data_IF_125575965888
#
_entry.id   IF_125575965888
#
_cell.length_a   1.000
_cell.length_b   1.000
_cell.length_c   1.000
_cell.angle_alpha   90.00
_cell.angle_beta   90.00
_cell.angle_gamma   90.00
#
_symmetry.space_group_name_H-M   'P 1'
#
loop_
_entity.id
_entity.type
_entity.pdbx_description
1 polymer ?
#
# COMPACT_ATOMS: atom_id res chain seq x y z
N UNK A 1 -16.82 -19.72 8.35
CA UNK A 1 -17.47 -18.39 7.76
C UNK A 1 -17.15 -16.71 7.84
N UNK A 2 -16.94 -17.01 9.34
CA UNK A 2 -16.29 -15.57 10.16
C UNK A 2 -14.89 -14.96 9.81
N UNK A 3 -14.05 -15.75 9.36
CA UNK A 3 -13.06 -15.43 8.49
C UNK A 3 -13.25 -14.77 6.97
N UNK A 4 -14.05 -15.38 6.04
CA UNK A 4 -14.42 -15.00 5.37
C UNK A 4 -15.02 -13.56 4.91
N UNK A 5 -16.10 -13.57 6.12
CA UNK A 5 -17.11 -12.14 6.20
C UNK A 5 -15.71 -11.20 5.92
N UNK A 6 -14.85 -11.43 7.19
CA UNK A 6 -13.99 -10.48 7.60
C UNK A 6 -13.11 -10.06 6.47
N UNK A 7 -12.52 -11.16 5.94
CA UNK A 7 -11.84 -11.04 4.59
C UNK A 7 -12.70 -10.15 3.61
N UNK A 8 -13.98 -10.08 3.13
CA UNK A 8 -14.35 -9.94 2.45
C UNK A 8 -14.68 -8.31 2.54
N UNK A 9 -15.31 -7.76 3.87
CA UNK A 9 -14.98 -6.74 4.44
C UNK A 9 -13.58 -5.71 3.97
N UNK A 10 -12.23 -6.20 4.64
CA UNK A 10 -11.20 -5.74 4.45
C UNK A 10 -10.76 -5.68 2.65
N UNK A 11 -11.33 -6.51 1.58
CA UNK A 11 -11.08 -6.33 0.74
C UNK A 11 -11.77 -5.46 0.00
N UNK A 12 -12.99 -5.10 0.09
CA UNK A 12 -14.19 -4.32 -0.38
C UNK A 12 -13.59 -3.04 0.21
N UNK A 13 -13.18 -2.26 1.34
CA UNK A 13 -12.38 -1.06 1.72
C UNK A 13 -11.35 -1.14 0.85
N UNK A 14 -10.39 -2.32 0.99
CA UNK A 14 -8.98 -2.05 0.02
C UNK A 14 -9.02 -1.73 -1.36
N UNK A 15 -10.63 -2.04 -1.75
CA UNK A 15 -10.63 -1.67 -2.93
C UNK A 15 -10.87 -0.55 -3.16
N UNK A 16 -11.86 0.15 -2.75
CA UNK A 16 -12.41 1.68 -2.51
C UNK A 16 -11.22 2.35 -1.88
N UNK A 17 -10.19 2.43 -1.35
CA UNK A 17 -9.14 3.17 -0.90
C UNK A 17 -8.02 2.80 -2.02
N UNK A 18 -8.24 2.00 -2.42
CA UNK A 18 -7.20 1.40 -3.73
C UNK A 18 -7.42 2.53 -4.93
N UNK A 19 -8.83 2.38 -5.32
CA UNK A 19 -9.17 3.09 -6.30
C UNK A 19 -8.95 4.79 -6.45
N UNK A 20 -9.25 5.03 -5.40
CA UNK A 20 -9.05 6.65 -4.97
C UNK A 20 -7.70 7.06 -5.23
N UNK A 21 -6.56 6.09 -4.29
CA UNK A 21 -5.56 6.14 -4.67
C UNK A 21 -4.42 6.25 -6.25
N UNK A 22 -5.40 5.28 -6.76
CA UNK A 22 -4.53 5.47 -8.11
C UNK A 22 -4.97 6.24 -8.81
N UNK A 23 -6.38 6.93 -8.64
CA UNK A 23 -7.05 7.64 -9.55
C UNK A 23 -6.22 9.41 -8.99
N UNK A 24 -5.84 9.45 -7.34
CA UNK A 24 -5.51 10.57 -7.39
C UNK A 24 -3.76 10.45 -7.74
N UNK A 25 -3.16 9.07 -8.22
CA UNK A 25 -1.87 9.46 -8.51
C UNK A 25 -1.80 9.59 -9.64
N UNK A 26 -2.46 8.74 -10.51
CA UNK A 26 -3.04 8.77 -12.07
C UNK A 26 -2.97 10.09 -12.95
N UNK A 27 -4.42 10.58 -12.15
CA UNK A 27 -4.67 11.97 -12.14
C UNK A 27 -3.04 13.15 -11.63
N UNK A 28 -2.83 13.37 -10.55
CA UNK A 28 -1.64 13.99 -10.22
C UNK A 28 -0.49 14.05 -11.05
N UNK A 29 -0.15 12.88 -12.14
CA UNK A 29 0.84 12.73 -13.00
C UNK A 29 0.41 13.30 -14.17
N UNK A 30 -1.08 13.00 -14.91
CA UNK A 30 -1.83 13.42 -15.60
C UNK A 30 -1.58 15.38 -15.96
N UNK A 31 -1.61 15.98 -14.54
CA UNK A 31 -1.85 16.90 -14.11
C UNK A 31 -0.28 18.07 -14.56
N UNK A 32 0.66 16.99 -14.08
CA UNK A 32 2.00 17.24 -14.80
C UNK A 32 2.78 17.04 -15.44
N UNK A 33 2.04 16.20 -16.64
CA UNK A 33 2.59 16.48 -18.11
C UNK A 33 2.04 17.51 -18.63
N UNK A 34 0.70 17.54 -18.39
CA UNK A 34 -0.08 18.83 -19.13
C UNK A 34 0.64 19.87 -18.89
N UNK A 35 1.29 20.48 -17.37
CA UNK A 35 1.83 21.50 -16.75
C UNK A 35 3.34 21.81 -16.93
N UNK A 36 3.90 20.66 -18.05
CA UNK A 36 5.26 20.49 -18.67
C UNK A 36 5.41 20.68 -19.69
N UNK A 37 4.31 20.13 -20.56
CA UNK A 37 4.19 20.47 -21.95
C UNK A 37 3.86 22.00 -22.18
N UNK A 38 3.39 22.97 -21.20
CA UNK A 38 2.88 24.34 -21.75
C UNK A 38 3.76 24.89 -21.13
N UNK A 39 5.10 24.30 -20.52
CA UNK A 39 5.78 25.60 -20.41
C UNK A 39 5.83 26.29 -19.14
N UNK A 40 4.71 26.34 -18.34
CA UNK A 40 4.45 26.62 -16.77
C UNK A 40 5.53 26.77 -15.97
N UNK A 41 5.87 24.96 -15.65
CA UNK A 41 6.91 24.78 -14.78
C UNK A 41 8.37 24.51 -14.85
N UNK A 42 9.75 24.58 -15.16
CA UNK A 42 10.69 23.99 -15.18
C UNK A 42 10.64 23.27 -13.73
N UNK A 43 10.41 21.81 -13.83
CA UNK A 43 10.38 20.72 -13.04
C UNK A 43 12.08 20.64 -12.22
N UNK A 44 12.43 21.41 -11.65
CA UNK A 44 13.80 21.04 -10.80
C UNK A 44 13.85 19.80 -10.39
N UNK A 45 14.77 18.87 -10.82
CA UNK A 45 14.79 17.31 -10.89
C UNK A 45 16.00 17.66 -9.69
N UNK A 46 16.37 18.71 -9.41
CA UNK A 46 17.56 18.08 -8.27
C UNK A 46 17.10 18.74 -7.03
N UNK A 47 15.87 19.29 -7.47
CA UNK A 47 15.35 19.64 -5.89
C UNK A 47 14.15 18.75 -5.45
N UNK A 48 13.32 18.07 -6.53
CA UNK A 48 12.91 17.06 -5.95
C UNK A 48 13.42 15.29 -5.51
N UNK A 49 14.74 15.45 -6.32
CA UNK A 49 15.44 13.99 -5.66
C UNK A 49 16.14 14.42 -4.34
N UNK A 50 16.62 16.23 -3.82
CA UNK A 50 16.86 15.98 -2.36
C UNK A 50 15.97 15.80 -1.69
N UNK A 51 14.30 16.13 -2.20
CA UNK A 51 13.32 15.95 -0.74
C UNK A 51 13.14 14.54 -1.20
N UNK A 52 13.30 13.99 -2.14
CA UNK A 52 12.95 12.26 -2.05
C UNK A 52 14.28 11.85 -1.43
N UNK A 53 15.32 12.05 -1.78
CA UNK A 53 16.19 11.44 -0.59
C UNK A 53 16.01 11.58 0.68
N UNK A 54 15.77 13.02 1.23
CA UNK A 54 15.31 13.35 2.35
C UNK A 54 14.43 12.71 3.15
N UNK A 55 13.54 12.28 2.27
CA UNK A 55 12.40 11.76 2.56
C UNK A 55 12.62 10.30 3.12
N UNK A 56 13.14 9.40 1.87
CA UNK A 56 13.50 8.03 1.89
C UNK A 56 14.37 7.63 3.10
N UNK A 57 16.15 8.28 3.54
CA UNK A 57 15.95 8.35 4.12
C UNK A 57 15.78 8.80 5.89
N UNK A 58 14.80 9.72 5.95
CA UNK A 58 14.00 9.35 7.11
C UNK A 58 12.36 8.02 7.08
N UNK A 59 11.73 7.48 6.25
CA UNK A 59 11.53 6.23 5.69
C UNK A 59 12.23 4.89 6.13
N UNK A 60 13.74 5.36 5.71
CA UNK A 60 14.32 4.29 6.41
C UNK A 60 14.97 4.18 7.55
N UNK A 61 15.11 4.97 7.91
CA UNK A 61 15.14 5.24 9.66
C UNK A 61 14.66 4.62 10.63
N UNK A 62 12.80 4.99 9.98
CA UNK A 62 11.54 4.21 10.69
C UNK A 62 11.54 2.79 10.67
N UNK A 63 11.56 2.54 9.18
CA UNK A 63 11.63 1.04 8.67
C UNK A 63 12.61 0.43 9.60
N UNK A 64 13.53 0.45 9.51
CA UNK A 64 15.12 -0.56 10.27
C UNK A 64 15.01 -0.14 11.86
N UNK A 65 13.90 1.16 12.21
CA UNK A 65 13.81 0.69 13.79
C UNK A 65 12.64 -0.19 14.15
N UNK A 66 11.57 0.25 13.03
CA UNK A 66 10.48 -0.94 13.49
C UNK A 66 10.43 -2.41 12.43
N UNK A 67 12.08 -2.31 11.96
CA UNK A 67 12.00 -3.63 11.30
C UNK A 67 12.21 -5.01 12.41
N UNK A 68 12.79 -5.43 13.22
CA UNK A 68 12.60 -6.14 14.26
C UNK A 68 11.17 -6.59 15.01
N UNK A 69 10.61 -5.33 15.17
CA UNK A 69 8.79 -5.66 15.53
C UNK A 69 8.33 -5.96 14.11
N UNK A 70 8.50 -5.66 12.82
CA UNK A 70 7.75 -6.22 11.74
C UNK A 70 8.42 -8.19 11.36
N UNK A 71 9.56 -7.92 11.39
CA UNK A 71 9.94 -9.17 11.09
C UNK A 71 9.47 -10.27 12.87
N UNK A 72 9.08 -9.56 13.67
CA UNK A 72 8.08 -10.48 14.74
C UNK A 72 7.10 -10.85 14.26
N UNK A 73 6.01 -9.78 13.80
CA UNK A 73 4.46 -9.82 13.45
C UNK A 73 4.86 -11.02 12.43
N UNK A 74 5.71 -10.86 11.08
CA UNK A 74 5.44 -11.63 10.41
C UNK A 74 5.64 -13.20 10.72
N UNK A 75 6.48 -13.75 11.47
CA UNK A 75 6.91 -14.51 12.13
C UNK A 75 5.55 -15.50 12.78
N UNK A 76 4.83 -14.30 13.44
CA UNK A 76 3.43 -14.76 14.23
C UNK A 76 2.97 -15.24 13.40
N UNK A 77 2.33 -14.46 12.32
CA UNK A 77 1.90 -14.38 11.37
C UNK A 77 1.52 -15.51 10.24
N UNK A 78 3.00 -15.99 10.15
CA UNK A 78 3.62 -17.35 9.61
C UNK A 78 3.02 -18.33 10.57
N UNK A 79 3.50 -18.54 11.76
CA UNK A 79 2.53 -19.72 12.68
C UNK A 79 1.15 -19.53 12.50
N UNK A 80 0.50 -18.45 12.86
CA UNK A 80 -0.86 -18.93 12.88
C UNK A 80 -1.21 -18.91 11.31
N UNK A 81 -1.05 -18.84 10.18
CA UNK A 81 -1.59 -19.22 9.58
C UNK A 81 -1.50 -20.53 9.15
N UNK A 82 -0.03 -21.24 9.87
CA UNK A 82 0.32 -22.34 9.48
C UNK A 82 -0.62 -23.59 10.77
N UNK A 83 -0.93 -22.67 11.67
CA UNK A 83 -1.57 -23.49 12.75
C UNK A 83 -3.19 -23.56 12.91
N UNK A 84 -3.88 -22.40 12.24
CA UNK A 84 -5.05 -21.93 11.68
C UNK A 84 -5.17 -21.74 9.92
N UNK A 85 -4.62 -23.29 9.32
CA UNK A 85 -4.87 -23.10 7.66
C UNK A 85 -6.59 -22.72 7.38
N UNK A 86 -7.53 -22.94 7.90
CA UNK A 86 -8.35 -23.35 7.32
C UNK A 86 -9.49 -22.02 7.36
N UNK A 87 -8.99 -21.34 8.01
CA UNK A 87 -9.53 -19.90 9.06
C UNK A 87 -9.04 -18.77 8.43
N UNK A 88 -7.45 -19.11 7.70
CA UNK A 88 -6.84 -17.88 6.90
C UNK A 88 -6.66 -17.99 5.48
N UNK A 89 -7.21 -19.23 5.52
CA UNK A 89 -7.82 -19.56 3.75
C UNK A 89 -9.04 -19.18 3.35
N UNK A 90 -10.04 -19.23 4.51
CA UNK A 90 -11.07 -18.64 4.65
C UNK A 90 -11.06 -16.98 4.29
N UNK A 91 -9.92 -16.08 5.50
CA UNK A 91 -9.94 -14.93 4.81
C UNK A 91 -9.40 -14.50 3.67
N UNK A 92 -8.18 -14.66 3.57
CA UNK A 92 -7.25 -15.17 2.03
C UNK A 92 -8.80 -14.82 1.02
N UNK A 93 -9.58 -15.97 0.86
CA UNK A 93 -10.59 -15.94 -0.18
C UNK A 93 -11.85 -14.96 0.01
N UNK A 94 -12.07 -14.56 1.07
CA UNK A 94 -13.45 -13.61 1.12
C UNK A 94 -11.93 -11.46 1.09
N UNK A 95 -11.44 -11.91 1.65
CA UNK A 95 -10.80 -10.73 0.84
C UNK A 95 -9.97 -10.58 -0.68
N UNK A 96 -9.61 -11.69 -1.27
CA UNK A 96 -10.04 -11.60 -2.72
C UNK A 96 -11.29 -11.21 -3.45
N UNK A 97 -12.11 -12.23 -3.05
CA UNK A 97 -13.78 -11.93 -3.27
C UNK A 97 -13.86 -10.17 -3.29
N UNK A 98 -13.85 -10.09 -2.02
CA UNK A 98 -13.67 -8.36 -1.50
C UNK A 98 -13.41 -7.41 -2.53
N UNK A 99 -11.54 -7.63 -2.91
CA UNK A 99 -11.04 -6.78 -4.26
C UNK A 99 -11.81 -6.87 -5.09
N UNK A 100 -12.29 -8.41 -5.44
CA UNK A 100 -12.82 -7.70 -7.11
C UNK A 100 -14.35 -7.76 -7.01
N UNK A 101 -14.94 -7.37 -6.11
CA UNK A 101 -16.36 -6.71 -5.73
C UNK A 101 -15.97 -5.39 -5.69
#
# INVERSE_FOLDING_TARGET
VMGGVTGWCAGYLCQRVGKIAATAVGGGFLLLQIANHTGYVQVDWKKVEKDVNKAKRRLKKKANQAAPEINTFIEEATEFVKRNIVLSSGFVGGFLLGLAS
#
